data_IF_046814769113
#
_entry.id   IF_046814769113
#
_cell.length_a   1.000
_cell.length_b   1.000
_cell.length_c   1.000
_cell.angle_alpha   90.00
_cell.angle_beta   90.00
_cell.angle_gamma   90.00
#
_symmetry.space_group_name_H-M   'P 1'
#
loop_
_entity.id
_entity.type
_entity.pdbx_description
1 polymer ?
#
# COMPACT_ATOMS: atom_id res chain seq x y z
N UNK A 1 -103.89 32.07 10.32
CA UNK A 1 -103.87 30.47 10.16
C UNK A 1 -104.19 29.76 11.06
N UNK A 2 -104.86 28.77 10.92
CA UNK A 2 -105.82 28.20 11.74
C UNK A 2 -104.53 26.92 12.30
N UNK A 3 -104.16 27.00 14.00
CA UNK A 3 -103.41 26.02 14.25
C UNK A 3 -103.74 24.07 13.70
N UNK A 4 -102.59 23.77 13.31
CA UNK A 4 -102.81 22.01 12.54
C UNK A 4 -103.46 21.53 13.93
N UNK A 5 -104.60 20.79 13.61
CA UNK A 5 -105.32 19.78 14.87
C UNK A 5 -104.73 18.42 14.77
N UNK A 6 -104.30 17.70 15.62
CA UNK A 6 -104.49 16.77 16.02
C UNK A 6 -105.30 15.70 15.00
N UNK A 7 -104.35 14.70 14.39
CA UNK A 7 -105.28 13.28 13.24
C UNK A 7 -105.82 12.97 14.46
N UNK A 8 -105.42 12.63 15.62
CA UNK A 8 -106.13 11.58 15.96
C UNK A 8 -107.14 11.88 17.67
N UNK A 9 -107.17 12.97 17.67
CA UNK A 9 -108.19 13.54 18.74
C UNK A 9 -108.59 15.11 18.40
N UNK A 10 -108.35 15.40 17.32
CA UNK A 10 -108.46 17.15 16.95
C UNK A 10 -108.40 18.38 17.71
N UNK A 11 -107.05 18.05 18.37
CA UNK A 11 -107.40 19.18 19.71
C UNK A 11 -105.79 20.05 18.85
N UNK A 12 -105.79 21.48 19.27
CA UNK A 12 -104.77 21.98 18.48
C UNK A 12 -103.60 21.45 18.99
N UNK A 13 -102.40 21.42 17.96
CA UNK A 13 -101.02 21.21 17.99
C UNK A 13 -100.28 22.33 18.41
N UNK A 14 -99.49 22.78 19.61
CA UNK A 14 -98.36 23.26 19.28
C UNK A 14 -97.57 22.83 17.88
N UNK A 15 -97.27 23.85 17.19
CA UNK A 15 -96.82 23.83 15.51
C UNK A 15 -95.03 22.70 16.00
N UNK A 16 -94.65 22.79 17.19
CA UNK A 16 -93.52 21.84 17.47
C UNK A 16 -93.30 20.62 18.35
N UNK A 17 -94.36 20.56 19.01
CA UNK A 17 -94.57 19.46 19.74
C UNK A 17 -94.35 18.14 19.19
N UNK A 18 -93.81 17.18 19.66
CA UNK A 18 -93.76 15.68 19.40
C UNK A 18 -94.32 14.88 19.13
N UNK A 19 -95.11 15.50 20.72
CA UNK A 19 -96.54 14.45 21.23
C UNK A 19 -97.67 15.07 21.15
N UNK A 20 -98.91 15.16 20.60
CA UNK A 20 -99.93 15.65 21.03
C UNK A 20 -99.93 15.49 23.24
N UNK A 21 -100.29 16.95 23.47
CA UNK A 21 -100.39 17.38 24.74
C UNK A 21 -101.35 16.27 25.56
N UNK A 22 -102.53 16.33 24.78
CA UNK A 22 -103.66 15.52 24.91
C UNK A 22 -104.17 13.76 25.14
N UNK A 23 -103.32 13.45 24.31
CA UNK A 23 -104.03 11.84 24.06
C UNK A 23 -102.19 10.92 23.52
N UNK A 24 -101.17 12.06 23.77
CA UNK A 24 -99.74 11.22 23.71
C UNK A 24 -99.10 10.62 22.27
N UNK A 25 -100.13 11.13 20.98
CA UNK A 25 -100.07 10.43 19.98
C UNK A 25 -98.69 11.28 19.15
N UNK A 26 -97.76 10.58 18.64
CA UNK A 26 -96.76 11.04 17.66
C UNK A 26 -97.47 12.39 16.66
N UNK A 27 -96.93 13.45 16.89
CA UNK A 27 -97.17 14.30 15.59
C UNK A 27 -96.53 14.21 14.28
N UNK A 28 -96.98 14.20 13.24
CA UNK A 28 -95.74 14.13 11.82
C UNK A 28 -94.54 15.08 12.13
N UNK A 29 -94.45 16.07 13.30
CA UNK A 29 -93.33 16.35 13.60
C UNK A 29 -92.40 15.52 14.40
N UNK A 30 -92.75 14.62 15.19
CA UNK A 30 -92.31 13.83 16.31
C UNK A 30 -91.98 12.35 15.13
N UNK A 31 -92.34 12.11 14.22
CA UNK A 31 -92.14 10.91 13.13
C UNK A 31 -90.95 11.35 12.64
N UNK A 32 -90.70 12.85 11.80
CA UNK A 32 -90.09 13.30 10.80
C UNK A 32 -88.79 13.11 12.10
N UNK A 33 -88.54 13.71 13.31
CA UNK A 33 -87.61 14.13 14.20
C UNK A 33 -87.24 12.87 14.38
N UNK A 34 -87.91 11.56 14.83
CA UNK A 34 -87.74 10.10 15.07
C UNK A 34 -86.77 9.56 13.85
N UNK A 35 -87.44 9.92 12.41
CA UNK A 35 -86.89 9.20 11.32
C UNK A 35 -85.25 10.19 11.24
N UNK A 36 -85.41 11.42 11.45
CA UNK A 36 -84.07 11.95 11.72
C UNK A 36 -83.06 11.63 12.56
N UNK A 37 -83.30 11.23 13.84
CA UNK A 37 -82.08 11.08 14.58
C UNK A 37 -82.24 9.62 14.18
N UNK A 38 -82.94 8.31 13.92
CA UNK A 38 -82.42 6.96 13.07
C UNK A 38 -81.21 7.44 12.31
N UNK A 39 -81.82 8.10 11.46
CA UNK A 39 -80.46 8.43 10.05
C UNK A 39 -79.24 8.70 10.83
N UNK A 40 -79.31 9.69 11.46
CA UNK A 40 -77.80 10.29 12.29
C UNK A 40 -77.28 9.21 13.28
N UNK A 41 -78.31 8.26 14.03
CA UNK A 41 -77.33 7.30 14.39
C UNK A 41 -76.95 6.27 13.58
N UNK A 42 -77.88 5.81 12.69
CA UNK A 42 -76.97 5.23 11.60
C UNK A 42 -75.49 5.07 10.71
N UNK A 43 -75.66 6.98 10.33
CA UNK A 43 -74.55 7.59 9.70
C UNK A 43 -73.15 7.66 10.72
N UNK A 44 -73.66 8.05 12.29
CA UNK A 44 -72.42 8.18 13.38
C UNK A 44 -71.81 6.43 13.21
N UNK A 45 -72.80 5.05 13.42
CA UNK A 45 -72.37 4.40 13.45
C UNK A 45 -71.62 3.76 11.90
N UNK A 46 -71.30 4.05 10.69
CA UNK A 46 -70.71 3.99 9.65
C UNK A 46 -69.82 4.89 9.99
N UNK A 47 -70.14 6.09 10.26
CA UNK A 47 -68.96 6.95 10.54
C UNK A 47 -67.79 5.80 11.21
N UNK A 48 -68.11 5.89 12.44
CA UNK A 48 -67.37 4.87 13.29
C UNK A 48 -66.40 3.67 12.99
N UNK A 49 -67.25 2.57 11.94
CA UNK A 49 -66.97 1.97 11.03
C UNK A 49 -65.76 2.21 10.51
N UNK A 50 -66.05 3.18 9.38
CA UNK A 50 -65.08 3.89 8.73
C UNK A 50 -63.97 4.23 9.15
N UNK A 51 -64.04 5.17 10.61
CA UNK A 51 -63.04 5.41 11.21
C UNK A 51 -61.86 4.59 11.69
N UNK A 52 -62.32 2.72 12.22
CA UNK A 52 -62.05 2.04 12.91
C UNK A 52 -61.53 1.31 11.41
N UNK A 53 -61.93 1.13 10.33
CA UNK A 53 -60.75 0.33 9.60
C UNK A 53 -60.29 1.30 9.06
N UNK A 54 -60.16 2.40 8.69
CA UNK A 54 -59.28 3.41 8.64
C UNK A 54 -57.75 3.27 9.48
N UNK A 55 -58.18 3.41 10.96
CA UNK A 55 -57.05 3.29 12.02
C UNK A 55 -56.32 1.75 11.52
N UNK A 56 -57.32 0.93 11.58
CA UNK A 56 -57.02 -0.19 11.67
C UNK A 56 -55.44 -0.76 10.21
N UNK A 57 -56.20 0.26 9.15
CA UNK A 57 -54.95 0.01 7.58
C UNK A 57 -54.07 0.99 7.82
N UNK A 58 -54.02 1.96 8.82
CA UNK A 58 -52.84 3.60 9.12
C UNK A 58 -52.16 2.30 10.00
N UNK A 59 -52.31 1.77 10.88
CA UNK A 59 -51.34 1.22 11.58
C UNK A 59 -50.99 -0.40 11.22
N UNK A 60 -51.31 -1.17 10.45
CA UNK A 60 -50.85 -2.29 9.58
C UNK A 60 -49.60 -1.33 8.41
N UNK A 61 -49.92 -0.32 8.21
CA UNK A 61 -49.33 0.64 7.13
C UNK A 61 -47.79 0.86 7.84
N UNK A 62 -48.20 1.38 9.09
CA UNK A 62 -46.82 1.85 10.35
C UNK A 62 -46.08 0.63 10.50
N UNK A 63 -46.79 -0.63 10.98
CA UNK A 63 -45.89 -2.09 11.23
C UNK A 63 -45.02 -2.22 10.25
N UNK A 64 -45.66 -2.09 9.00
CA UNK A 64 -44.93 -2.73 7.82
C UNK A 64 -44.12 -1.70 7.32
N UNK A 65 -43.74 -0.44 7.55
CA UNK A 65 -42.64 0.51 7.27
C UNK A 65 -41.66 0.14 8.10
N UNK A 66 -42.15 0.25 9.46
CA UNK A 66 -40.83 -0.07 10.72
C UNK A 66 -40.61 -1.88 10.25
N UNK A 67 -41.23 -2.97 9.95
CA UNK A 67 -40.36 -3.44 9.57
C UNK A 67 -39.56 -3.77 8.64
N UNK A 68 -40.08 -3.27 7.35
CA UNK A 68 -38.86 -2.67 5.94
C UNK A 68 -37.49 -1.52 6.99
N UNK A 69 -37.86 -0.69 7.83
CA UNK A 69 -36.66 0.05 8.03
C UNK A 69 -35.91 -0.79 8.58
N UNK A 70 -36.21 -1.76 9.69
CA UNK A 70 -34.99 -2.75 10.60
C UNK A 70 -34.71 -3.96 9.68
N UNK A 71 -35.51 -4.25 8.24
CA UNK A 71 -34.64 -5.30 7.70
C UNK A 71 -33.92 -4.86 6.49
N UNK A 72 -33.66 -3.50 6.26
CA UNK A 72 -32.73 -2.25 5.45
C UNK A 72 -31.64 -1.59 6.33
N UNK A 73 -32.02 -1.70 7.87
CA UNK A 73 -30.77 -1.75 8.90
C UNK A 73 -29.85 -2.87 8.88
N UNK A 74 -30.60 -4.16 9.07
CA UNK A 74 -30.24 -5.26 9.37
C UNK A 74 -29.30 -5.59 7.74
N UNK A 75 -29.15 -5.63 6.78
CA UNK A 75 -28.67 -5.88 5.51
C UNK A 75 -27.64 -4.99 5.44
N UNK A 76 -28.03 -3.54 5.69
CA UNK A 76 -26.45 -2.44 5.34
C UNK A 76 -25.52 -3.14 6.48
N UNK A 77 -25.91 -3.30 7.57
CA UNK A 77 -25.25 -3.78 8.70
C UNK A 77 -23.96 -4.73 8.63
N UNK A 78 -24.42 -5.80 7.75
CA UNK A 78 -23.81 -7.58 7.72
C UNK A 78 -23.11 -7.38 6.69
N UNK A 79 -23.57 -6.66 5.55
CA UNK A 79 -22.69 -6.54 4.28
C UNK A 79 -21.78 -5.92 4.53
N UNK A 80 -21.02 -4.77 5.13
CA UNK A 80 -19.37 -4.53 5.30
C UNK A 80 -19.20 -5.46 6.37
N UNK A 81 -19.70 -5.92 7.33
CA UNK A 81 -19.44 -6.62 8.45
C UNK A 81 -18.57 -7.79 7.95
N UNK A 82 -19.36 -8.49 6.87
CA UNK A 82 -18.65 -9.77 6.05
C UNK A 82 -17.71 -9.18 5.38
N UNK A 83 -17.91 -7.54 4.61
CA UNK A 83 -16.08 -7.70 3.58
C UNK A 83 -15.31 -7.07 4.38
N UNK A 84 -15.49 -6.60 6.04
CA UNK A 84 -14.34 -6.25 6.84
C UNK A 84 -14.02 -7.20 7.76
N UNK A 85 -14.35 -8.64 7.78
CA UNK A 85 -14.46 -9.65 8.64
C UNK A 85 -14.52 -9.09 9.96
N UNK A 86 -15.61 -8.06 11.12
CA UNK A 86 -15.50 -7.51 11.74
C UNK A 86 -17.01 -8.00 12.61
N UNK A 87 -16.62 -8.90 12.91
CA UNK A 87 -17.83 -10.25 13.66
C UNK A 87 -18.83 -8.93 14.82
N UNK A 88 -18.41 -7.71 15.16
CA UNK A 88 -18.59 -6.77 16.07
C UNK A 88 -20.18 -5.90 15.08
N UNK A 89 -20.18 -6.30 14.18
CA UNK A 89 -20.78 -5.48 13.17
C UNK A 89 -21.80 -6.35 12.41
N UNK A 90 -21.62 -7.48 12.58
CA UNK A 90 -22.32 -8.91 12.15
C UNK A 90 -23.67 -9.00 13.10
N UNK A 91 -23.02 -9.05 14.61
CA UNK A 91 -24.26 -8.82 15.47
C UNK A 91 -25.31 -7.86 15.58
N UNK A 92 -25.10 -6.89 15.37
CA UNK A 92 -26.05 -5.65 15.74
C UNK A 92 -26.80 -5.98 14.40
N UNK A 93 -26.54 -6.75 12.84
CA UNK A 93 -27.04 -6.86 11.69
C UNK A 93 -28.38 -7.85 12.16
N UNK A 94 -27.69 -9.11 12.97
CA UNK A 94 -27.84 -10.40 13.13
C UNK A 94 -29.57 -9.63 14.47
N UNK A 95 -29.70 -8.80 15.40
CA UNK A 95 -30.01 -7.67 16.23
C UNK A 95 -31.14 -6.78 15.44
N UNK A 96 -31.22 -6.32 14.06
CA UNK A 96 -32.01 -5.77 13.22
C UNK A 96 -32.83 -6.83 12.93
N UNK A 97 -32.19 -7.76 12.26
CA UNK A 97 -32.89 -9.12 11.27
C UNK A 97 -34.24 -9.72 12.39
N UNK A 98 -33.57 -9.69 13.59
CA UNK A 98 -34.51 -10.43 14.74
C UNK A 98 -35.47 -9.78 14.86
N UNK A 99 -34.91 -8.64 15.14
CA UNK A 99 -36.42 -7.31 15.59
C UNK A 99 -37.00 -7.49 14.47
N UNK A 100 -37.10 -7.18 13.43
CA UNK A 100 -37.91 -7.41 12.69
C UNK A 100 -38.84 -8.61 11.99
N UNK A 101 -38.44 -9.80 12.22
CA UNK A 101 -38.89 -11.02 12.30
C UNK A 101 -39.69 -11.02 13.64
N UNK A 102 -39.61 -10.36 14.37
CA UNK A 102 -40.63 -10.09 16.00
C UNK A 102 -41.55 -9.47 15.59
N UNK A 103 -41.39 -8.17 15.03
CA UNK A 103 -42.56 -7.38 14.81
C UNK A 103 -43.73 -7.75 13.37
N UNK A 104 -42.74 -8.47 12.37
CA UNK A 104 -43.80 -9.27 11.34
C UNK A 104 -44.44 -10.40 11.91
N UNK A 105 -44.27 -10.80 12.57
CA UNK A 105 -44.96 -11.78 13.61
C UNK A 105 -46.09 -11.41 14.34
N UNK A 106 -45.66 -10.59 14.90
CA UNK A 106 -46.64 -9.80 15.74
C UNK A 106 -47.82 -9.30 15.05
N UNK A 107 -47.81 -8.69 13.89
CA UNK A 107 -48.64 -7.88 13.23
C UNK A 107 -49.63 -8.90 11.88
N UNK A 108 -48.87 -10.27 11.80
CA UNK A 108 -49.35 -11.17 11.00
C UNK A 108 -48.91 -10.72 9.19
N UNK A 109 -47.55 -9.98 9.31
CA UNK A 109 -47.38 -9.87 8.06
C UNK A 109 -46.15 -10.99 7.33
N UNK A 110 -46.09 -11.59 6.38
CA UNK A 110 -45.29 -12.26 5.85
C UNK A 110 -43.65 -11.47 6.20
N UNK A 111 -42.77 -12.18 6.80
CA UNK A 111 -41.51 -12.25 6.79
C UNK A 111 -40.56 -11.64 5.82
N UNK A 112 -39.80 -10.51 6.45
CA UNK A 112 -38.95 -9.56 4.84
C UNK A 112 -38.04 -10.76 4.52
N UNK A 113 -37.96 -11.10 3.33
CA UNK A 113 -36.89 -12.04 2.44
C UNK A 113 -35.54 -11.05 2.76
N UNK A 114 -35.24 -10.00 3.27
CA UNK A 114 -33.83 -9.32 3.49
C UNK A 114 -33.29 -9.42 5.24
N UNK A 115 -34.64 -9.62 5.80
CA UNK A 115 -34.29 -9.87 7.20
C UNK A 115 -33.56 -11.77 6.99
N UNK A 116 -34.45 -12.91 6.66
CA UNK A 116 -33.81 -14.19 6.70
C UNK A 116 -32.38 -14.13 6.17
N UNK A 117 -32.00 -13.67 4.58
CA UNK A 117 -30.87 -13.56 4.27
C UNK A 117 -29.84 -12.41 4.91
N UNK A 118 -30.06 -11.88 5.87
CA UNK A 118 -29.14 -11.06 6.78
C UNK A 118 -28.85 -12.04 8.55
N UNK A 119 -29.68 -12.55 8.28
CA UNK A 119 -29.27 -13.86 9.55
C UNK A 119 -28.90 -14.60 9.18
N UNK A 120 -29.17 -15.37 7.77
CA UNK A 120 -28.16 -16.36 7.14
C UNK A 120 -26.39 -15.90 7.12
N UNK A 121 -26.54 -14.36 6.53
CA UNK A 121 -25.33 -14.26 6.25
C UNK A 121 -24.24 -13.60 7.50
N UNK A 122 -24.95 -13.38 8.72
CA UNK A 122 -24.51 -13.01 10.34
C UNK A 122 -23.80 -14.68 10.67
N UNK A 123 -24.70 -15.42 10.38
CA UNK A 123 -24.93 -16.86 10.76
C UNK A 123 -23.16 -17.69 10.14
N UNK A 124 -22.96 -17.10 8.82
CA UNK A 124 -22.24 -18.43 7.92
C UNK A 124 -20.61 -16.80 8.10
N UNK A 125 -21.04 -16.06 7.90
CA UNK A 125 -19.95 -15.13 8.75
C UNK A 125 -19.51 -15.06 10.29
N UNK A 126 -20.02 -15.44 11.37
CA UNK A 126 -19.52 -15.47 12.49
C UNK A 126 -18.99 -16.67 12.66
N UNK A 127 -19.25 -17.84 11.69
CA UNK A 127 -18.97 -19.32 11.29
C UNK A 127 -17.14 -19.20 11.38
N UNK A 128 -17.45 -18.25 9.97
CA UNK A 128 -16.01 -17.99 9.27
C UNK A 128 -15.11 -17.32 9.93
N UNK A 129 -15.53 -16.08 10.49
CA UNK A 129 -14.65 -15.77 11.69
C UNK A 129 -14.10 -16.69 13.13
N UNK A 130 -14.86 -17.65 14.02
CA UNK A 130 -14.58 -18.54 14.22
C UNK A 130 -13.55 -19.46 13.93
N UNK A 131 -13.74 -19.68 12.96
CA UNK A 131 -12.46 -21.08 11.84
C UNK A 131 -11.63 -20.12 11.63
N UNK A 132 -11.39 -19.25 11.43
CA UNK A 132 -10.43 -18.10 11.50
C UNK A 132 -9.51 -17.93 12.50
N UNK A 133 -10.07 -17.43 13.71
CA UNK A 133 -9.64 -17.46 15.21
C UNK A 133 -9.07 -18.61 15.51
N UNK A 134 -9.96 -20.06 15.72
CA UNK A 134 -9.16 -20.91 16.04
C UNK A 134 -8.15 -21.64 15.05
N UNK A 135 -8.07 -20.77 13.47
CA UNK A 135 -7.10 -21.55 12.84
C UNK A 135 -5.77 -20.54 13.44
N UNK A 136 -5.69 -19.32 13.30
CA UNK A 136 -4.67 -18.60 14.49
C UNK A 136 -4.74 -18.60 15.11
N UNK A 137 -5.20 -19.55 16.28
CA UNK A 137 -4.81 -19.99 17.68
C UNK A 137 -3.98 -21.26 17.42
N UNK A 138 -4.52 -22.42 17.11
CA UNK A 138 -3.98 -23.49 16.02
C UNK A 138 -2.31 -23.20 16.03
N UNK A 139 -2.23 -22.47 15.02
CA UNK A 139 -0.72 -22.22 14.07
C UNK A 139 -0.10 -21.35 15.18
N UNK A 140 -0.51 -19.92 16.15
CA UNK A 140 0.63 -19.48 17.06
C UNK A 140 1.02 -20.70 18.02
N UNK A 141 -0.15 -21.60 18.30
CA UNK A 141 0.24 -23.20 19.32
C UNK A 141 1.90 -23.81 18.81
N UNK A 142 1.51 -24.20 17.48
CA UNK A 142 2.20 -25.17 16.79
C UNK A 142 3.89 -24.03 16.44
N UNK A 143 3.17 -22.93 16.50
CA UNK A 143 4.43 -22.01 16.02
C UNK A 143 5.42 -21.90 17.44
N UNK A 144 4.92 -21.77 18.69
CA UNK A 144 5.33 -21.89 19.98
C UNK A 144 6.01 -22.90 20.41
N UNK A 145 5.28 -24.34 20.15
CA UNK A 145 5.54 -25.36 20.32
C UNK A 145 7.14 -25.70 19.67
N UNK A 146 7.37 -25.00 18.37
CA UNK A 146 8.11 -25.66 17.05
C UNK A 146 9.45 -24.50 18.02
N UNK A 147 9.31 -23.61 18.19
CA UNK A 147 10.29 -22.53 18.94
C UNK A 147 10.70 -23.73 20.13
N UNK A 148 10.27 -23.34 20.96
CA UNK A 148 10.67 -24.36 21.88
C UNK A 148 11.20 -25.63 22.07
N UNK A 149 10.66 -26.23 21.06
CA UNK A 149 12.06 -27.39 20.54
C UNK A 149 12.89 -27.33 20.20
N UNK A 150 13.13 -26.31 19.20
CA UNK A 150 14.76 -25.51 18.63
C UNK A 150 15.13 -24.73 19.58
N UNK A 151 14.33 -24.23 20.72
CA UNK A 151 14.92 -23.56 21.90
C UNK A 151 15.48 -24.71 22.70
N UNK A 152 14.83 -25.65 22.77
CA UNK A 152 15.43 -26.95 24.09
C UNK A 152 17.22 -27.16 23.13
N UNK A 153 16.92 -27.57 21.64
CA UNK A 153 17.60 -28.33 21.30
C UNK A 153 19.03 -27.29 21.14
N UNK A 154 18.92 -26.19 20.58
CA UNK A 154 19.96 -25.43 20.94
C UNK A 154 20.75 -24.22 21.70
N UNK A 155 20.24 -24.49 23.16
CA UNK A 155 20.15 -23.95 24.23
C UNK A 155 21.50 -23.97 24.76
N UNK A 156 22.01 -25.00 24.81
CA UNK A 156 23.75 -25.13 25.21
C UNK A 156 24.54 -24.92 24.51
N UNK A 157 24.52 -24.90 23.02
CA UNK A 157 25.14 -25.13 21.62
C UNK A 157 25.67 -23.17 21.62
N UNK A 158 24.03 -22.60 21.82
CA UNK A 158 24.25 -21.11 21.79
C UNK A 158 25.21 -20.72 22.98
N UNK A 159 25.36 -21.22 24.10
CA UNK A 159 26.52 -20.71 25.01
C UNK A 159 28.11 -20.97 24.88
N UNK A 160 28.13 -22.01 23.72
CA UNK A 160 29.28 -22.49 23.32
C UNK A 160 30.16 -21.06 22.77
N UNK A 161 31.39 -20.82 23.35
CA UNK A 161 32.34 -19.79 22.41
C UNK A 161 32.38 -19.76 21.26
N UNK A 162 32.55 -20.87 20.15
CA UNK A 162 32.28 -21.28 19.21
C UNK A 162 30.64 -21.68 18.72
N UNK A 163 30.55 -21.07 17.40
CA UNK A 163 29.12 -21.10 16.70
C UNK A 163 29.24 -22.21 15.77
N UNK A 164 28.52 -23.50 15.77
CA UNK A 164 28.21 -24.39 14.67
C UNK A 164 27.32 -23.77 14.03
N UNK A 165 27.13 -24.63 12.83
CA UNK A 165 26.18 -24.38 11.63
C UNK A 165 25.06 -25.08 11.91
N UNK A 166 24.42 -26.17 12.17
CA UNK A 166 23.52 -26.26 13.15
C UNK A 166 22.97 -25.62 14.01
N UNK A 167 23.45 -25.31 15.13
CA UNK A 167 22.96 -23.93 16.12
C UNK A 167 23.18 -22.80 15.48
N UNK A 168 23.61 -21.97 14.80
CA UNK A 168 23.28 -21.14 13.27
C UNK A 168 21.89 -21.21 13.15
N UNK A 169 21.75 -22.08 12.15
CA UNK A 169 20.13 -22.75 11.64
C UNK A 169 19.49 -22.48 12.92
N UNK A 170 19.40 -23.80 13.81
CA UNK A 170 18.31 -23.37 14.50
C UNK A 170 17.81 -22.18 14.84
N UNK A 171 19.14 -21.13 15.47
CA UNK A 171 18.75 -20.00 16.00
C UNK A 171 18.45 -18.80 15.01
N UNK A 172 18.70 -19.04 14.14
CA UNK A 172 18.38 -18.50 12.61
C UNK A 172 16.79 -18.67 12.54
N UNK A 173 16.08 -19.95 13.10
CA UNK A 173 15.10 -20.18 12.66
C UNK A 173 13.80 -19.64 13.70
N UNK A 174 14.51 -19.67 14.92
CA UNK A 174 13.35 -19.24 16.02
C UNK A 174 13.57 -17.91 15.61
N UNK A 175 14.35 -16.95 15.31
CA UNK A 175 14.30 -15.38 15.45
C UNK A 175 13.26 -15.33 14.04
N UNK A 176 13.11 -15.97 13.13
CA UNK A 176 12.53 -15.76 12.09
C UNK A 176 10.91 -16.12 12.39
N UNK A 177 10.62 -17.11 13.19
CA UNK A 177 9.52 -17.23 13.26
C UNK A 177 9.26 -16.20 14.63
N UNK A 178 9.76 -16.04 15.37
CA UNK A 178 9.27 -15.12 16.02
C UNK A 178 9.28 -13.95 15.72
N UNK A 179 9.89 -13.08 14.65
CA UNK A 179 10.06 -11.84 13.86
C UNK A 179 8.50 -11.54 13.04
N UNK A 180 8.22 -13.06 12.43
CA UNK A 180 7.00 -13.35 11.77
C UNK A 180 7.34 -13.14 10.51
N UNK A 181 8.90 -12.97 9.60
CA UNK A 181 9.65 -12.91 8.64
C UNK A 181 9.29 -14.36 7.97
N UNK A 182 9.02 -15.63 8.93
CA UNK A 182 8.74 -16.83 8.33
C UNK A 182 7.09 -17.49 9.34
N UNK A 183 6.52 -18.40 7.79
CA UNK A 183 5.40 -19.03 8.56
C UNK A 183 5.74 -20.12 9.17
N UNK A 184 4.92 -20.48 10.20
CA UNK A 184 5.10 -22.04 10.57
C UNK A 184 5.26 -23.39 10.03
N UNK A 185 4.51 -23.09 9.13
CA UNK A 185 4.63 -24.42 8.30
C UNK A 185 5.66 -24.37 7.02
N UNK A 186 6.45 -23.23 6.90
CA UNK A 186 7.60 -22.79 5.95
C UNK A 186 8.46 -23.78 6.22
N UNK A 187 9.63 -24.44 5.72
CA UNK A 187 10.20 -25.29 5.77
C UNK A 187 12.07 -24.31 5.28
N UNK A 188 12.61 -24.44 6.52
CA UNK A 188 13.76 -23.83 6.43
C UNK A 188 14.96 -24.39 6.08
N UNK A 189 16.15 -23.65 5.13
CA UNK A 189 17.28 -24.60 4.74
C UNK A 189 18.00 -23.46 4.73
N UNK A 190 19.37 -24.10 5.71
CA UNK A 190 20.56 -23.25 5.63
C UNK A 190 21.92 -23.71 4.47
N UNK A 191 22.66 -23.75 3.74
CA UNK A 191 23.37 -24.14 3.28
C UNK A 191 24.51 -23.37 3.44
N UNK A 192 25.36 -22.30 3.55
CA UNK A 192 26.07 -21.93 4.51
C UNK A 192 26.79 -22.44 5.70
N UNK A 193 28.43 -22.15 5.69
CA UNK A 193 28.68 -22.60 7.07
C UNK A 193 28.59 -20.81 7.38
N UNK A 194 28.57 -21.06 9.06
CA UNK A 194 28.94 -19.66 9.71
C UNK A 194 29.87 -19.02 9.79
N UNK A 195 30.31 -17.63 9.11
CA UNK A 195 31.81 -17.54 9.33
C UNK A 195 31.89 -16.60 10.21
N UNK A 196 32.77 -17.32 11.59
CA UNK A 196 32.77 -16.51 12.92
C UNK A 196 34.10 -15.71 13.14
N UNK A 197 33.86 -14.30 13.45
CA UNK A 197 34.91 -13.23 13.16
C UNK A 197 34.70 -12.90 14.96
N UNK A 198 35.64 -13.68 15.69
CA UNK A 198 35.50 -12.51 17.28
C UNK A 198 33.83 -13.03 18.00
N UNK A 199 33.42 -11.68 18.08
CA UNK A 199 31.75 -12.12 18.79
C UNK A 199 31.26 -11.78 17.90
N UNK A 200 30.86 -11.81 16.32
CA UNK A 200 30.25 -12.48 15.60
C UNK A 200 30.14 -12.96 14.65
N UNK A 201 29.18 -13.63 13.95
CA UNK A 201 29.53 -14.76 12.84
C UNK A 201 28.31 -14.30 11.53
N UNK A 202 28.49 -14.90 10.51
CA UNK A 202 27.92 -14.22 9.22
C UNK A 202 27.31 -15.47 8.97
N UNK A 203 25.79 -15.98 8.95
CA UNK A 203 25.58 -17.19 7.87
C UNK A 203 25.33 -17.10 6.71
N UNK A 204 25.30 -17.27 5.78
CA UNK A 204 25.20 -17.25 4.14
C UNK A 204 24.11 -18.01 3.90
N UNK A 205 23.15 -18.25 2.34
CA UNK A 205 22.42 -19.47 2.11
C UNK A 205 21.29 -19.91 2.57
N UNK A 206 20.65 -19.08 3.97
CA UNK A 206 19.48 -19.54 4.71
C UNK A 206 18.10 -18.64 3.17
N UNK A 207 17.38 -19.92 3.39
CA UNK A 207 16.09 -19.81 2.80
C UNK A 207 15.29 -20.38 2.98
N UNK A 208 13.97 -20.48 2.99
CA UNK A 208 12.76 -21.13 3.18
C UNK A 208 11.63 -21.28 1.68
N UNK A 209 11.05 -22.21 2.11
CA UNK A 209 9.80 -22.63 0.97
C UNK A 209 8.66 -22.43 1.80
N UNK A 210 7.52 -20.71 0.89
CA UNK A 210 6.46 -20.74 1.45
C UNK A 210 5.82 -20.89 0.92
N UNK A 211 4.29 -21.85 0.10
CA UNK A 211 3.61 -21.86 -0.55
C UNK A 211 3.75 -21.74 -2.01
N UNK A 212 4.76 -22.78 -2.34
CA UNK A 212 5.54 -23.68 -3.27
C UNK A 212 6.50 -22.63 -3.60
N UNK A 213 6.93 -20.90 -2.99
CA UNK A 213 8.04 -20.16 -3.09
C UNK A 213 9.08 -20.24 -2.16
N UNK A 214 10.58 -20.15 -3.17
CA UNK A 214 11.57 -20.32 -2.17
C UNK A 214 11.73 -18.93 -2.20
N UNK A 215 11.93 -18.15 -0.98
CA UNK A 215 12.18 -16.83 -0.06
C UNK A 215 13.70 -16.90 -0.02
N UNK A 216 14.73 -16.38 -0.86
CA UNK A 216 15.97 -15.86 0.05
C UNK A 216 16.50 -15.94 -1.38
N UNK A 217 17.78 -16.38 -1.46
CA UNK A 217 19.20 -16.57 -0.23
C UNK A 217 19.26 -15.18 0.78
N UNK A 218 19.06 -15.17 2.52
CA UNK A 218 18.87 -15.00 3.30
C UNK A 218 20.46 -14.20 3.47
N UNK A 219 21.13 -13.42 4.05
CA UNK A 219 22.15 -13.42 5.19
C UNK A 219 21.88 -12.80 6.56
N UNK A 220 22.21 -13.67 7.19
CA UNK A 220 22.28 -13.67 8.79
C UNK A 220 23.40 -13.51 9.02
N UNK A 221 23.19 -12.46 10.35
CA UNK A 221 24.27 -11.61 10.78
C UNK A 221 23.73 -12.15 12.47
N UNK A 222 24.83 -13.00 13.32
CA UNK A 222 24.26 -13.42 14.73
C UNK A 222 25.96 -12.92 15.70
N UNK A 223 25.28 -12.29 16.66
CA UNK A 223 26.57 -12.07 17.69
C UNK A 223 26.28 -12.91 19.35
N UNK A 224 27.14 -12.48 19.60
CA UNK A 224 27.98 -13.21 20.87
C UNK A 224 27.66 -12.17 22.51
N UNK A 225 26.51 -12.66 22.68
CA UNK A 225 26.89 -12.00 24.35
C UNK A 225 26.92 -13.43 24.93
N UNK A 226 25.70 -13.55 26.24
CA UNK A 226 25.94 -14.85 27.05
C UNK A 226 25.52 -16.02 26.42
N UNK A 227 24.68 -15.52 25.25
CA UNK A 227 24.65 -16.74 23.96
C UNK A 227 24.67 -15.84 22.66
N UNK A 228 24.69 -17.03 21.79
CA UNK A 228 24.83 -16.86 20.54
C UNK A 228 22.72 -16.24 20.07
N UNK A 229 23.29 -15.37 19.52
CA UNK A 229 21.55 -14.92 18.62
C UNK A 229 21.58 -14.28 17.45
N UNK A 230 20.42 -13.85 16.99
CA UNK A 230 20.51 -13.18 15.33
C UNK A 230 20.70 -11.79 15.85
N UNK A 231 21.37 -10.98 15.30
CA UNK A 231 20.77 -9.40 15.26
C UNK A 231 20.12 -8.70 14.30
N UNK A 232 20.66 -9.47 13.10
CA UNK A 232 20.14 -8.99 11.85
C UNK A 232 19.76 -10.15 11.08
N UNK A 233 18.78 -10.17 10.14
CA UNK A 233 18.03 -10.95 8.57
C UNK A 233 17.64 -9.71 7.79
N UNK A 234 18.66 -10.01 6.66
CA UNK A 234 18.52 -9.32 5.05
C UNK A 234 19.04 -10.12 3.79
N UNK A 235 18.12 -9.52 2.78
CA UNK A 235 18.30 -10.17 1.55
C UNK A 235 19.26 -9.92 0.41
N UNK A 236 19.90 -8.36 1.79
CA UNK A 236 21.04 -7.78 0.38
C UNK A 236 21.99 -8.44 0.98
N UNK A 237 23.12 -8.06 -0.05
CA UNK A 237 24.85 -8.46 0.26
C UNK A 237 25.48 -7.54 0.92
N UNK A 238 24.97 -7.14 1.97
CA UNK A 238 25.44 -5.99 2.79
C UNK A 238 26.43 -7.15 3.83
N UNK A 239 27.92 -7.07 4.07
CA UNK A 239 28.36 -7.61 5.05
C UNK A 239 27.64 -7.16 6.37
N UNK A 240 28.03 -7.86 7.52
CA UNK A 240 27.77 -7.96 9.01
C UNK A 240 28.87 -6.97 9.41
N UNK A 241 28.32 -6.02 10.63
CA UNK A 241 29.35 -5.26 10.56
C UNK A 241 30.49 -6.72 11.56
N UNK A 242 31.86 -6.19 12.14
CA UNK A 242 32.29 -6.42 12.85
C UNK A 242 32.65 -6.49 14.08
N UNK A 243 31.65 -5.39 14.39
CA UNK A 243 31.06 -5.24 16.06
C UNK A 243 29.48 -5.67 16.24
N UNK A 244 28.89 -6.00 17.24
CA UNK A 244 28.02 -5.76 17.67
C UNK A 244 27.27 -5.71 19.12
N UNK A 245 26.58 -5.04 19.41
CA UNK A 245 26.04 -5.01 20.90
C UNK A 245 26.11 -6.43 21.59
N UNK A 246 26.76 -6.55 23.06
CA UNK A 246 26.61 -7.08 23.50
C UNK A 246 25.13 -7.67 24.35
N UNK A 247 24.61 -8.71 24.85
CA UNK A 247 23.43 -9.13 25.46
C UNK A 247 23.06 -10.38 26.41
N UNK A 248 22.88 -10.00 27.86
CA UNK A 248 23.29 -10.80 28.32
C UNK A 248 21.56 -11.68 28.34
N UNK A 249 20.74 -10.78 28.07
CA UNK A 249 19.79 -11.90 28.14
C UNK A 249 18.95 -11.58 27.25
N UNK A 250 17.15 -11.97 26.75
CA UNK A 250 16.74 -11.98 25.62
C UNK A 250 16.02 -10.22 25.76
N UNK A 251 15.75 -9.58 26.86
CA UNK A 251 15.28 -8.66 26.85
C UNK A 251 16.52 -7.48 26.03
N UNK A 252 17.74 -7.31 27.04
CA UNK A 252 19.22 -6.80 25.80
C UNK A 252 19.34 -7.37 24.56
N UNK A 253 19.01 -8.93 24.32
CA UNK A 253 19.05 -9.06 22.86
C UNK A 253 18.27 -8.16 21.97
N UNK A 254 16.93 -7.93 22.56
CA UNK A 254 16.04 -6.89 21.53
C UNK A 254 16.65 -5.51 21.53
N UNK A 255 17.49 -4.91 22.38
CA UNK A 255 17.61 -4.02 22.72
C UNK A 255 19.09 -3.70 21.86
N UNK A 256 19.53 -5.00 21.79
CA UNK A 256 21.07 -4.94 20.57
C UNK A 256 20.64 -5.16 19.20
N UNK A 257 19.82 -5.65 18.79
CA UNK A 257 19.18 -5.80 17.82
C UNK A 257 18.29 -4.42 17.14
N UNK A 258 17.90 -3.50 18.06
CA UNK A 258 17.53 -2.23 17.83
C UNK A 258 18.89 -1.23 17.77
N UNK A 259 19.86 -1.11 18.42
CA UNK A 259 21.06 -0.83 18.24
C UNK A 259 21.84 -1.17 16.90
N UNK A 260 21.84 -2.23 17.00
CA UNK A 260 22.51 -3.01 15.63
C UNK A 260 22.11 -2.58 14.11
N UNK A 261 20.60 -2.34 14.29
CA UNK A 261 19.78 -1.94 13.19
C UNK A 261 20.44 -0.19 12.78
N UNK A 262 20.72 0.15 14.22
CA UNK A 262 20.91 2.16 13.92
C UNK A 262 22.02 1.79 13.05
N UNK A 263 23.40 0.90 13.81
CA UNK A 263 24.63 1.03 13.61
C UNK A 263 24.77 0.53 12.36
N UNK A 264 24.26 -0.42 11.84
CA UNK A 264 24.28 -0.56 10.29
C UNK A 264 23.52 0.31 9.69
N UNK A 265 22.78 1.08 9.47
CA UNK A 265 21.89 2.05 8.77
C UNK A 265 22.89 2.90 8.62
N UNK A 266 23.77 3.41 10.05
CA UNK A 266 25.00 4.30 9.61
C UNK A 266 26.12 4.35 9.07
N UNK A 267 26.80 2.60 9.00
CA UNK A 267 27.33 2.06 8.33
C UNK A 267 27.23 1.36 6.98
N UNK A 268 26.05 1.41 6.71
CA UNK A 268 25.43 1.49 4.97
C UNK A 268 25.90 3.05 4.31
N UNK A 269 25.45 3.96 5.24
CA UNK A 269 25.38 5.50 4.68
C UNK A 269 27.14 5.72 4.70
N UNK A 270 27.92 5.76 5.88
CA UNK A 270 29.06 5.87 5.06
C UNK A 270 29.82 5.01 4.25
N UNK A 271 29.62 3.82 4.52
CA UNK A 271 30.29 3.33 2.95
C UNK A 271 29.75 3.68 1.86
N UNK A 272 28.61 4.22 1.75
CA UNK A 272 28.25 4.31 0.26
C UNK A 272 29.10 6.01 0.14
N UNK A 273 28.93 6.78 1.05
CA UNK A 273 29.52 8.30 1.29
C UNK A 273 30.97 7.77 0.15
N UNK A 274 32.00 7.11 1.15
CA UNK A 274 33.32 6.89 1.06
C UNK A 274 33.55 6.13 -0.34
N UNK A 275 32.56 5.60 -0.97
CA UNK A 275 32.33 4.70 -2.16
C UNK A 275 32.15 5.84 -3.35
N UNK A 276 31.41 6.68 -3.04
CA UNK A 276 30.65 8.03 -3.92
C UNK A 276 31.84 8.88 -3.85
N UNK A 277 32.79 9.00 -3.09
CA UNK A 277 33.66 9.96 -2.54
C UNK A 277 35.08 9.52 -3.33
N UNK A 278 35.12 7.93 -3.45
CA UNK A 278 36.16 7.55 -3.86
C UNK A 278 35.94 7.60 -5.77
N UNK A 279 34.51 7.28 -5.65
CA UNK A 279 34.52 7.35 -7.04
C UNK A 279 35.26 8.84 -7.82
N UNK A 280 34.39 9.54 -7.50
CA UNK A 280 34.89 11.41 -7.75
C UNK A 280 36.53 11.57 -7.52
N UNK A 281 37.47 11.03 -6.94
CA UNK A 281 38.18 11.35 -6.65
C UNK A 281 39.27 10.19 -7.65
N UNK A 282 38.78 8.72 -8.31
CA UNK A 282 39.07 8.19 -9.73
C UNK A 282 38.92 8.72 -10.86
N UNK A 283 37.80 9.92 -10.95
CA UNK A 283 37.57 10.97 -12.30
C UNK A 283 38.43 11.93 -12.01
N UNK A 284 38.50 12.35 -10.75
CA UNK A 284 39.96 13.21 -10.62
C UNK A 284 41.37 12.79 -11.34
N UNK A 285 41.56 11.94 -11.04
CA UNK A 285 43.31 11.56 -11.07
C UNK A 285 43.32 10.18 -12.53
N UNK A 286 42.11 10.23 -13.41
CA UNK A 286 42.03 9.93 -14.37
C UNK A 286 42.48 10.44 -15.94
N UNK A 287 43.29 9.84 -16.23
CA UNK A 287 44.35 10.66 -17.69
C UNK A 287 42.98 11.14 -18.93
N UNK A 288 43.20 11.59 -19.73
CA UNK A 288 42.18 12.02 -20.64
C UNK A 288 41.80 11.50 -21.83
N UNK A 289 42.72 10.14 -21.66
CA UNK A 289 42.86 9.49 -22.86
C UNK A 289 41.59 8.20 -23.05
N UNK A 290 41.45 8.25 -24.26
CA UNK A 290 40.12 7.07 -24.20
C UNK A 290 41.02 5.93 -23.72
N UNK A 291 39.86 4.89 -23.04
CA UNK A 291 40.40 3.39 -22.37
C UNK A 291 38.88 2.88 -22.79
N UNK A 292 39.40 1.41 -23.30
CA UNK A 292 37.82 0.63 -23.17
C UNK A 292 37.95 -1.01 -21.87
N UNK A 293 37.11 -0.97 -21.53
CA UNK A 293 36.74 -1.83 -20.81
C UNK A 293 37.29 -3.28 -21.10
N UNK A 294 38.15 -3.93 -19.98
CA UNK A 294 38.74 -5.20 -20.71
C UNK A 294 37.29 -6.53 -19.85
N UNK A 295 37.62 -7.27 -20.36
CA UNK A 295 36.39 -8.15 -20.14
C UNK A 295 36.65 -9.14 -18.62
N UNK A 296 37.96 -9.12 -18.72
CA UNK A 296 38.41 -9.52 -17.14
C UNK A 296 38.35 -8.60 -16.51
N UNK A 297 38.04 -6.97 -16.06
CA UNK A 297 37.61 -6.12 -15.02
C UNK A 297 36.14 -6.53 -14.95
N UNK A 298 35.31 -6.48 -16.13
CA UNK A 298 33.44 -6.26 -16.25
C UNK A 298 33.17 -7.78 -15.58
N UNK A 299 34.22 -8.89 -15.61
CA UNK A 299 33.43 -10.34 -15.26
C UNK A 299 33.03 -10.03 -13.67
N UNK A 300 33.92 -9.57 -13.02
CA UNK A 300 33.72 -9.66 -11.30
C UNK A 300 32.15 -8.67 -11.02
N UNK A 301 32.25 -8.00 -11.90
CA UNK A 301 30.46 -7.89 -12.11
C UNK A 301 29.38 -8.05 -12.50
N UNK A 302 29.54 -9.42 -13.29
CA UNK A 302 28.69 -10.39 -13.95
C UNK A 302 27.51 -10.55 -12.59
N UNK A 303 26.08 -10.53 -13.18
CA UNK A 303 25.07 -10.83 -12.14
C UNK A 303 25.27 -12.30 -11.94
N UNK A 304 24.87 -12.89 -11.03
CA UNK A 304 24.18 -13.83 -10.45
C UNK A 304 23.43 -15.00 -11.75
N UNK A 305 24.62 -15.86 -11.70
CA UNK A 305 23.97 -16.84 -12.77
C UNK A 305 22.40 -16.65 -12.56
N UNK A 306 21.44 -16.56 -14.02
CA UNK A 306 20.06 -17.06 -13.71
C UNK A 306 19.74 -15.36 -14.35
N UNK A 307 20.50 -13.87 -13.62
CA UNK A 307 19.75 -12.67 -14.40
C UNK A 307 19.58 -12.72 -16.28
N UNK A 308 18.69 -12.72 -16.55
CA UNK A 308 18.52 -12.72 -18.02
C UNK A 308 18.53 -10.99 -18.27
N UNK A 309 19.88 -10.55 -18.64
CA UNK A 309 20.35 -9.50 -18.88
C UNK A 309 21.27 -8.83 -18.64
N UNK A 310 22.47 -7.54 -19.59
CA UNK A 310 23.32 -7.31 -18.44
C UNK A 310 22.85 -6.23 -17.67
N UNK A 311 23.60 -6.24 -16.79
CA UNK A 311 23.85 -5.22 -15.65
C UNK A 311 23.49 -3.72 -15.75
N UNK A 312 22.87 -3.74 -14.97
CA UNK A 312 21.82 -2.41 -15.06
C UNK A 312 23.14 -1.73 -14.45
N UNK A 313 23.64 -0.35 -14.94
CA UNK A 313 24.50 0.86 -13.99
C UNK A 313 23.91 1.55 -13.92
N UNK A 314 24.09 2.34 -12.82
CA UNK A 314 23.53 4.16 -12.35
C UNK A 314 24.84 5.07 -12.93
N UNK A 315 24.13 5.83 -13.19
CA UNK A 315 25.10 7.52 -13.99
C UNK A 315 24.35 8.05 -12.53
N UNK A 316 25.86 9.28 -12.79
CA UNK A 316 25.77 10.03 -11.84
C UNK A 316 26.48 11.50 -12.58
N UNK A 317 26.17 12.56 -12.26
CA UNK A 317 26.87 14.28 -12.88
C UNK A 317 28.03 14.05 -12.00
N UNK A 318 28.83 14.36 -12.53
CA UNK A 318 30.06 14.62 -11.69
C UNK A 318 29.76 16.02 -11.12
N UNK A 319 29.43 16.96 -11.00
CA UNK A 319 28.81 18.02 -9.78
C UNK A 319 27.71 17.70 -9.42
N UNK A 320 27.02 16.75 -9.28
CA UNK A 320 26.05 15.99 -8.68
C UNK A 320 27.00 15.33 -6.96
N UNK A 321 27.86 14.36 -7.36
CA UNK A 321 28.63 14.18 -6.23
C UNK A 321 29.49 14.91 -5.73
N UNK A 322 29.47 16.48 -5.83
CA UNK A 322 30.37 17.34 -4.88
C UNK A 322 28.69 17.58 -3.61
N UNK A 323 27.81 17.22 -3.91
CA UNK A 323 26.31 17.98 -3.27
C UNK A 323 26.09 19.27 -4.37
N UNK A 324 26.83 19.54 -5.25
CA UNK A 324 26.13 20.76 -6.03
C UNK A 324 24.60 20.53 -7.03
N UNK A 325 23.78 21.18 -6.51
CA UNK A 325 22.88 20.92 -7.66
C UNK A 325 23.00 21.34 -9.00
N UNK A 326 22.59 20.35 -9.67
CA UNK A 326 22.81 21.18 -11.76
C UNK A 326 21.47 21.43 -11.88
N UNK A 327 20.55 22.44 -12.15
CA UNK A 327 19.34 22.83 -12.09
C UNK A 327 19.71 22.35 -13.84
N UNK A 328 18.35 21.83 -14.14
CA UNK A 328 18.44 21.49 -15.94
C UNK A 328 18.95 20.00 -16.39
N UNK A 329 19.85 19.43 -15.43
CA UNK A 329 20.82 18.49 -16.15
C UNK A 329 21.07 17.09 -14.95
N UNK A 330 19.90 17.43 -14.28
CA UNK A 330 19.46 16.21 -12.96
C UNK A 330 19.08 15.20 -13.69
N UNK A 331 18.79 15.19 -14.90
CA UNK A 331 18.59 13.38 -15.69
C UNK A 331 19.90 13.13 -15.83
N UNK A 332 20.93 13.73 -15.99
CA UNK A 332 22.33 13.06 -16.31
C UNK A 332 22.48 12.06 -14.70
N UNK A 333 21.35 12.22 -13.86
CA UNK A 333 21.71 11.58 -12.42
C UNK A 333 20.85 10.41 -11.99
N UNK A 334 20.92 9.16 -12.16
CA UNK A 334 20.11 8.66 -11.49
C UNK A 334 19.05 9.24 -9.94
N UNK A 335 17.69 9.13 -10.06
CA UNK A 335 17.16 9.46 -9.01
C UNK A 335 17.27 9.09 -7.27
N UNK A 336 17.43 7.74 -7.25
CA UNK A 336 18.15 7.07 -6.01
C UNK A 336 19.14 7.91 -5.36
N UNK A 337 20.40 7.95 -6.35
CA UNK A 337 21.40 8.97 -5.92
C UNK A 337 21.31 9.97 -5.87
N UNK A 338 20.34 11.24 -6.30
CA UNK A 338 20.48 12.45 -6.29
C UNK A 338 19.53 12.65 -4.84
N UNK A 339 18.63 11.76 -4.71
CA UNK A 339 17.54 11.73 -3.38
C UNK A 339 18.68 11.51 -2.43
N UNK A 340 19.38 10.48 -2.39
CA UNK A 340 20.60 10.28 -1.21
C UNK A 340 21.37 10.96 -1.16
N UNK A 341 21.90 11.56 -1.82
CA UNK A 341 22.63 12.94 -1.99
C UNK A 341 22.48 14.06 -1.70
N UNK A 342 21.00 14.29 -1.70
CA UNK A 342 20.11 15.68 -1.29
C UNK A 342 19.81 15.58 0.43
N UNK A 343 19.64 14.49 0.81
CA UNK A 343 19.73 14.52 2.32
C UNK A 343 20.99 14.03 3.26
N UNK A 344 20.40 14.30 4.35
CA UNK A 344 21.66 14.85 5.35
C UNK A 344 21.70 13.69 6.53
N UNK A 345 22.34 13.06 7.08
CA UNK A 345 22.59 12.45 8.34
C UNK A 345 22.19 11.28 7.52
N UNK A 346 22.34 10.37 8.74
CA UNK A 346 21.88 8.39 8.56
C UNK A 346 20.04 8.49 9.34
N UNK A 347 19.35 8.44 8.30
CA UNK A 347 17.76 8.12 8.36
C UNK A 347 18.08 6.93 7.49
N UNK A 348 16.77 5.99 8.31
CA UNK A 348 16.10 4.76 7.44
C UNK A 348 15.78 4.44 6.13
N UNK A 349 15.40 6.20 5.67
CA UNK A 349 15.29 6.18 4.24
C UNK A 349 16.66 6.40 3.57
N UNK A 350 17.49 7.15 3.85
CA UNK A 350 18.54 7.50 3.32
C UNK A 350 19.46 5.75 3.71
N UNK A 351 19.36 5.28 4.55
CA UNK A 351 20.10 3.75 4.55
C UNK A 351 19.34 2.61 3.47
N UNK A 352 18.02 3.08 3.71
CA UNK A 352 17.71 2.01 2.13
C UNK A 352 17.92 2.53 0.73
N UNK A 353 18.22 3.59 0.34
CA UNK A 353 18.13 4.46 -0.59
C UNK A 353 20.21 3.85 -0.47
N UNK A 354 21.48 4.00 0.04
CA UNK A 354 22.67 3.28 0.60
C UNK A 354 22.55 1.75 -0.03
N UNK A 355 21.47 1.31 0.53
CA UNK A 355 21.35 -0.07 0.14
C UNK A 355 21.00 -0.47 -1.05
N UNK A 356 20.18 0.44 -1.99
CA UNK A 356 19.80 0.06 -2.91
C UNK A 356 20.55 0.58 -4.20
N UNK A 357 21.52 1.31 -3.76
CA UNK A 357 22.93 1.75 -4.70
C UNK A 357 24.04 0.92 -4.30
N UNK A 358 24.26 0.52 -3.79
CA UNK A 358 25.14 -0.88 -3.12
C UNK A 358 24.65 -2.06 -4.11
N UNK A 359 23.15 -2.41 -3.70
CA UNK A 359 23.32 -3.60 -4.70
C UNK A 359 23.02 -3.76 -5.73
N UNK A 360 22.95 -2.19 -6.60
CA UNK A 360 22.08 -2.50 -7.77
C UNK A 360 23.73 -2.00 -9.05
N UNK A 361 24.64 -1.81 -8.66
CA UNK A 361 25.74 -1.63 -9.83
C UNK A 361 27.09 -1.72 -8.88
N UNK A 362 27.74 -3.07 -9.11
CA UNK A 362 29.63 -2.47 -8.60
C UNK A 362 29.97 -1.37 -9.36
N UNK A 363 29.74 -1.33 -10.73
CA UNK A 363 29.96 0.08 -11.45
C UNK A 363 29.08 1.27 -11.18
N UNK A 364 29.76 2.42 -11.11
CA UNK A 364 29.31 3.62 -11.44
C UNK A 364 29.36 4.42 -13.09
N UNK A 365 28.65 5.11 -13.80
CA UNK A 365 28.83 6.09 -14.52
C UNK A 365 29.16 7.16 -14.17
N UNK A 366 30.05 7.92 -14.37
CA UNK A 366 30.24 9.32 -14.18
C UNK A 366 30.34 10.50 -15.21
N UNK A 367 29.52 11.27 -15.33
CA UNK A 367 29.75 12.27 -16.40
C UNK A 367 30.15 13.20 -15.80
N UNK A 368 31.17 13.76 -17.04
CA UNK A 368 32.18 14.87 -16.65
C UNK A 368 31.79 15.85 -18.07
N UNK A 369 31.37 16.85 -17.57
CA UNK A 369 31.18 17.99 -18.73
C UNK A 369 32.38 19.10 -18.81
N UNK A 370 33.01 18.78 -20.30
CA UNK A 370 33.67 20.23 -20.35
C UNK A 370 32.91 21.89 -21.09
N UNK A 371 32.10 21.44 -21.44
CA UNK A 371 30.80 22.19 -22.22
C UNK A 371 29.28 21.68 -22.00
N UNK A 372 28.67 22.37 -21.60
CA UNK A 372 27.00 21.92 -21.77
C UNK A 372 26.23 23.04 -21.78
N UNK A 373 24.81 22.64 -22.20
CA UNK A 373 23.65 24.05 -22.48
C UNK A 373 22.60 23.45 -22.90
N UNK A 374 21.36 23.51 -22.11
CA UNK A 374 20.07 22.77 -22.35
C UNK A 374 19.85 23.76 -24.09
N UNK A 375 19.02 22.80 -24.25
CA UNK A 375 18.67 23.52 -25.92
C UNK A 375 17.21 24.80 -25.65
N UNK A 376 17.45 26.20 -25.97
CA UNK A 376 16.61 27.31 -26.11
C UNK A 376 16.06 27.39 -26.82
N UNK A 377 14.86 27.94 -27.08
CA UNK A 377 13.70 27.73 -28.15
C UNK A 377 14.55 29.68 -28.43
N UNK A 378 14.58 29.89 -29.62
CA UNK A 378 15.00 30.92 -30.13
C UNK A 378 13.56 31.38 -31.13
N UNK A 379 12.80 32.52 -31.22
CA UNK A 379 11.95 33.24 -32.16
C UNK A 379 12.64 33.85 -33.24
N UNK A 380 12.04 33.26 -34.21
CA UNK A 380 12.59 33.77 -35.46
C UNK A 380 11.49 35.14 -35.64
N UNK A 381 10.91 35.57 -35.64
CA UNK A 381 9.81 36.61 -35.39
C UNK A 381 8.58 36.25 -36.67
N UNK A 382 8.49 35.35 -36.92
CA UNK A 382 7.31 34.23 -37.77
C UNK A 382 6.61 33.32 -37.05
N UNK A 383 5.41 33.54 -36.90
CA UNK A 383 4.55 32.52 -35.89
C UNK A 383 4.49 31.40 -36.09
N UNK A 384 5.09 30.52 -35.19
CA UNK A 384 5.19 29.51 -35.58
C UNK A 384 6.51 28.90 -36.35
N UNK A 385 7.80 29.87 -36.61
CA UNK A 385 9.12 29.11 -36.89
C UNK A 385 9.69 29.52 -35.65
N UNK A 386 10.04 28.67 -35.08
CA UNK A 386 11.17 28.36 -33.75
C UNK A 386 12.20 28.02 -34.32
N UNK A 387 13.63 28.71 -33.96
CA UNK A 387 15.03 28.10 -34.04
C UNK A 387 15.29 27.28 -32.42
N UNK A 388 16.14 26.52 -33.01
CA UNK A 388 16.65 25.74 -31.41
C UNK A 388 18.07 26.29 -31.68
N UNK A 389 18.80 26.73 -30.16
CA UNK A 389 20.24 27.27 -29.63
C UNK A 389 20.27 26.38 -28.62
N UNK A 390 22.00 26.23 -28.55
CA UNK A 390 22.23 25.60 -27.54
C UNK A 390 22.05 24.02 -27.40
N UNK A 391 21.73 23.33 -26.40
CA UNK A 391 21.71 21.60 -26.64
C UNK A 391 22.73 20.96 -27.02
N UNK A 392 24.02 21.47 -26.23
CA UNK A 392 25.46 20.89 -26.33
C UNK A 392 25.81 19.98 -25.11
N UNK A 393 26.37 18.89 -24.94
CA UNK A 393 27.05 18.64 -24.25
C UNK A 393 28.45 18.10 -24.62
N UNK A 394 29.44 18.18 -24.43
CA UNK A 394 30.62 17.76 -24.52
C UNK A 394 31.34 17.10 -23.41
N UNK A 395 32.32 16.23 -22.95
CA UNK A 395 32.77 15.61 -21.98
C UNK A 395 33.00 14.44 -21.75
N UNK A 396 33.36 13.80 -20.87
CA UNK A 396 33.97 12.32 -21.28
C UNK A 396 33.02 11.80 -20.14
N UNK A 397 32.88 10.32 -20.38
CA UNK A 397 32.39 9.20 -19.72
C UNK A 397 33.08 8.69 -18.98
N UNK A 398 33.02 8.46 -17.71
CA UNK A 398 33.61 7.50 -16.80
C UNK A 398 33.03 5.91 -16.48
N UNK A 399 33.71 5.01 -16.86
CA UNK A 399 32.58 3.61 -15.65
C UNK A 399 33.61 3.56 -14.44
N UNK A 400 33.02 3.74 -13.16
CA UNK A 400 33.96 3.41 -12.07
C UNK A 400 33.63 2.58 -11.39
N UNK A 401 34.70 1.91 -11.02
CA UNK A 401 34.33 0.55 -9.64
C UNK A 401 34.29 1.66 -8.65
N UNK A 402 32.91 0.81 -8.06
CA UNK A 402 32.53 1.61 -6.90
C UNK A 402 33.91 0.29 -5.60
N UNK A 403 33.85 -0.47 -5.68
CA UNK A 403 34.35 -1.68 -4.60
C UNK A 403 35.81 -1.28 -4.66
N UNK A 404 36.30 -0.68 -5.79
CA UNK A 404 38.16 -0.09 -6.10
C UNK A 404 38.30 1.03 -5.99
N UNK A 405 37.06 2.32 -6.39
CA UNK A 405 37.57 3.59 -6.42
C UNK A 405 38.66 4.24 -7.64
N UNK A 406 38.29 2.68 -8.73
CA UNK A 406 39.16 2.93 -9.55
C UNK A 406 38.42 3.02 -11.20
N UNK A 407 38.66 4.29 -12.31
CA UNK A 407 38.21 4.23 -13.49
C UNK A 407 38.76 2.73 -14.35
N UNK A 408 37.44 2.14 -14.63
CA UNK A 408 37.88 0.91 -15.29
C UNK A 408 38.27 1.40 -16.85
N UNK A 409 36.91 1.83 -17.23
CA UNK A 409 37.15 2.87 -18.91
C UNK A 409 36.69 4.02 -18.89
N UNK A 410 37.02 4.44 -19.99
CA UNK A 410 36.29 6.13 -20.21
C UNK A 410 36.33 6.50 -21.59
N UNK A 411 35.99 7.37 -21.91
CA UNK A 411 35.67 7.97 -23.96
C UNK A 411 35.22 8.94 -23.51
N UNK A 412 35.26 10.10 -24.69
CA UNK A 412 34.35 11.23 -24.91
C UNK A 412 32.68 10.83 -25.52
N UNK A 413 32.42 11.70 -24.84
CA UNK A 413 30.83 11.43 -25.36
C UNK A 413 30.68 13.07 -25.25
N UNK A 414 30.25 13.51 -26.67
CA UNK A 414 29.80 14.87 -27.34
C UNK A 414 28.50 14.53 -28.04
N UNK A 415 27.91 15.28 -27.72
CA UNK A 415 26.27 15.54 -27.91
C UNK A 415 25.46 16.84 -28.52
N UNK A 416 24.85 17.07 -29.69
CA UNK A 416 24.43 18.38 -29.91
C UNK A 416 23.27 17.98 -30.36
N UNK A 417 22.07 18.94 -30.37
CA UNK A 417 20.83 19.04 -30.77
C UNK A 417 21.06 19.69 -32.26
N UNK A 418 20.22 18.96 -33.49
CA UNK A 418 20.08 19.46 -34.70
C UNK A 418 19.62 21.14 -34.61
N UNK A 419 20.22 21.88 -35.61
CA UNK A 419 19.92 23.52 -35.24
C UNK A 419 18.27 23.50 -35.51
N UNK A 420 17.57 22.62 -35.80
CA UNK A 420 16.22 22.54 -36.70
C UNK A 420 15.80 21.54 -35.77
N UNK A 421 14.77 22.08 -35.07
CA UNK A 421 13.44 20.86 -34.23
C UNK A 421 13.22 20.17 -35.54
N UNK A 422 13.44 18.56 -35.38
CA UNK A 422 13.31 16.88 -35.75
C UNK A 422 11.44 16.69 -35.69
N UNK A 423 10.71 17.05 -34.37
CA UNK A 423 9.82 17.13 -34.05
C UNK A 423 8.71 17.79 -34.37
N UNK A 424 7.17 17.48 -34.77
CA UNK A 424 5.93 17.82 -35.65
C UNK A 424 5.75 18.98 -34.86
N UNK A 425 5.89 20.32 -34.81
CA UNK A 425 5.14 20.79 -34.33
C UNK A 425 3.69 21.76 -35.44
N UNK A 426 3.22 21.93 -34.61
CA UNK A 426 1.36 22.39 -35.17
C UNK A 426 1.56 24.17 -35.18
N UNK A 427 1.29 24.64 -35.89
CA UNK A 427 1.02 26.25 -36.30
C UNK A 427 0.55 26.83 -34.90
N UNK A 428 0.07 26.58 -33.85
CA UNK A 428 -0.42 26.73 -32.66
C UNK A 428 0.75 26.56 -31.37
N UNK A 429 1.40 26.20 -31.75
CA UNK A 429 2.61 25.62 -30.48
C UNK A 429 3.42 26.66 -29.83
N UNK A 430 3.00 27.21 -28.32
CA UNK A 430 3.76 28.21 -28.06
C UNK A 430 5.06 27.99 -27.72
N UNK A 431 6.57 28.46 -27.23
CA UNK A 431 7.71 29.08 -27.24
C UNK A 431 7.70 27.81 -26.14
N UNK A 432 7.18 28.06 -25.33
CA UNK A 432 6.91 26.96 -23.98
C UNK A 432 6.88 25.49 -24.07
N UNK A 433 5.91 25.43 -25.05
CA UNK A 433 5.97 24.04 -25.58
C UNK A 433 6.74 23.32 -26.57
N UNK A 434 7.04 23.99 -27.45
CA UNK A 434 8.38 24.10 -28.47
C UNK A 434 9.66 23.82 -27.42
N UNK A 435 9.86 24.21 -26.04
CA UNK A 435 11.13 24.48 -25.10
C UNK A 435 11.01 22.94 -24.31
N UNK A 436 9.54 22.78 -23.80
CA UNK A 436 9.43 21.46 -23.44
C UNK A 436 9.71 20.35 -24.64
N UNK A 437 9.21 20.03 -25.29
CA UNK A 437 9.62 19.45 -26.46
C UNK A 437 11.07 18.82 -26.58
N UNK A 438 11.72 19.88 -26.92
CA UNK A 438 13.23 20.30 -27.53
C UNK A 438 13.87 19.33 -26.26
N UNK A 439 13.56 19.90 -24.97
CA UNK A 439 14.26 19.46 -24.02
C UNK A 439 14.06 18.01 -23.55
N UNK A 440 12.66 17.45 -24.05
CA UNK A 440 12.26 16.01 -23.84
C UNK A 440 13.47 15.23 -24.91
N UNK A 441 13.19 15.95 -26.48
CA UNK A 441 14.01 15.28 -27.09
C UNK A 441 15.46 14.94 -27.02
N UNK A 442 15.89 16.29 -26.85
CA UNK A 442 17.56 16.14 -25.95
C UNK A 442 17.94 15.46 -25.11
N UNK A 443 17.04 15.19 -24.20
CA UNK A 443 17.37 13.89 -22.96
C UNK A 443 17.49 12.71 -23.08
N UNK A 444 16.34 12.59 -24.32
CA UNK A 444 15.85 10.71 -24.92
C UNK A 444 17.24 10.81 -25.62
N UNK A 445 17.55 11.70 -26.53
CA UNK A 445 18.83 11.17 -27.60
C UNK A 445 20.21 10.93 -26.57
N UNK A 446 20.29 12.21 -25.72
CA UNK A 446 21.30 12.21 -24.80
C UNK A 446 21.94 10.89 -24.38
N UNK A 447 20.25 10.18 -23.83
CA UNK A 447 20.51 9.33 -22.78
C UNK A 447 20.97 7.56 -24.25
N UNK A 448 19.78 7.59 -25.24
CA UNK A 448 20.43 6.66 -26.48
C UNK A 448 22.02 6.65 -26.54
N UNK A 449 22.29 8.00 -26.91
CA UNK A 449 23.41 8.43 -27.11
C UNK A 449 24.81 7.60 -25.86
N UNK A 450 24.60 8.08 -24.70
CA UNK A 450 25.21 7.96 -23.69
C UNK A 450 25.35 5.91 -23.66
N UNK A 451 23.86 5.41 -23.86
CA UNK A 451 23.69 3.77 -23.59
C UNK A 451 24.72 3.46 -25.00
N UNK A 452 24.78 4.07 -26.27
CA UNK A 452 25.39 3.59 -27.08
C UNK A 452 27.28 3.60 -26.93
N UNK A 453 27.11 4.79 -25.93
CA UNK A 453 28.51 4.62 -25.83
C UNK A 453 29.52 3.80 -24.83
N UNK A 454 28.52 3.59 -23.80
CA UNK A 454 28.87 2.51 -22.81
C UNK A 454 29.10 1.10 -23.23
N UNK A 455 28.03 0.48 -24.61
CA UNK A 455 28.04 -0.94 -24.71
C UNK A 455 29.66 -0.71 -25.88
N UNK A 456 29.40 0.10 -26.47
CA UNK A 456 30.76 0.68 -27.26
C UNK A 456 32.15 0.26 -26.26
N UNK A 457 31.90 1.15 -25.21
CA UNK A 457 32.89 0.99 -24.17
C UNK A 457 33.37 -0.32 -23.44
N UNK A 458 32.13 -0.99 -23.24
CA UNK A 458 32.06 -2.14 -22.61
C UNK A 458 31.57 -3.56 -23.45
N UNK A 459 32.11 -3.34 -24.61
CA UNK A 459 31.73 -4.70 -25.65
C UNK A 459 30.34 -5.05 -25.33
N UNK A 460 29.16 -4.29 -24.82
CA UNK A 460 27.85 -4.30 -24.62
C UNK A 460 27.32 -5.05 -23.16
N UNK A 461 28.28 -4.84 -22.62
CA UNK A 461 28.97 -6.00 -21.09
C UNK A 461 27.48 -5.13 -20.81
N UNK A 462 27.70 -3.83 -20.23
CA UNK A 462 27.20 -2.83 -19.85
C UNK A 462 25.91 -2.12 -19.88
N UNK A 463 24.86 -1.45 -19.54
CA UNK A 463 23.75 -1.09 -20.47
C UNK A 463 22.94 0.12 -19.33
N UNK A 464 23.10 1.38 -19.06
CA UNK A 464 22.28 2.35 -18.42
C UNK A 464 21.23 1.79 -17.93
N UNK A 465 20.99 1.64 -16.47
CA UNK A 465 19.70 1.12 -15.78
C UNK A 465 18.73 2.16 -15.77
N UNK A 466 19.09 3.59 -15.69
CA UNK A 466 17.48 4.59 -15.51
C UNK A 466 17.22 4.94 -16.86
N UNK A 467 15.85 5.19 -16.71
CA UNK A 467 15.51 6.07 -17.89
C UNK A 467 15.36 7.51 -17.71
N UNK A 468 15.88 8.67 -17.99
CA UNK A 468 15.71 10.19 -17.83
C UNK A 468 14.04 10.19 -17.50
N UNK A 469 13.51 10.47 -15.86
CA UNK A 469 12.72 10.99 -15.94
C UNK A 469 12.30 11.63 -15.94
N UNK A 470 10.75 12.34 -15.97
CA UNK A 470 10.71 13.56 -16.16
C UNK A 470 10.42 14.46 -15.08
#
# INVERSE_FOLDING_TARGET
>A
MNPPACPNCSAPLEPMAPKCAYCNAVTPKGRADAERAEQMARQQQAYAQHQAAAQASVNQALAAAEVNKFASYALFTTLPALVTCCAPAGWLGAFFAFRSLSVAKKNGIPAPARAIVAMVLAVLGSALTVTAFVGAHFDEKDKEKRIAALDAKSAQNRKKATLDAKTACDTTEIHMLKSGTMYVSAKMVCTGEPVVTGATARLDGVSYVSNGKTEGPFRVCLAKGARWFVVHVDKSTDDCLDEAPKANDEQEEEVARSTYATLLEAARVNGTEKRLAGAKRAVERAETSAKTCTDATLAAAAPEPGSAGAPLVRAVDYDVLDGKADPGFSFLSDSDIRVYLAQKGASKSRSELAAKISRGAPFLVVYKHTERSLPQVTDNGTKGDFGLTGGTYDGTLYVVDLGRSEVVCQGPLTWRIPTKPTFSLNKSSTKAQVGARAETDYRERFFDGATARIKALTNGKLRLGYKPLD
#
